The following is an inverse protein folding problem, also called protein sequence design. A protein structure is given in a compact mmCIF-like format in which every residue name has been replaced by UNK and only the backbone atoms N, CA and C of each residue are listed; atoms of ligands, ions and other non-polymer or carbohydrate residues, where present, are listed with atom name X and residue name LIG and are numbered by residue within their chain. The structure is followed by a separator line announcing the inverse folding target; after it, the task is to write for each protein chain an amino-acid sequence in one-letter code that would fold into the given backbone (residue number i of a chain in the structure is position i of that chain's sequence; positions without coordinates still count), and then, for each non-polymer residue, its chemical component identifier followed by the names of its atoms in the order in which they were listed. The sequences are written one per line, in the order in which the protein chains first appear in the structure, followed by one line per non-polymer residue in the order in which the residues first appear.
data_IF_720201781070
#
_entry.id   IF_720201781070
#
_cell.length_a   1.000
_cell.length_b   1.000
_cell.length_c   1.000
_cell.angle_alpha   90.00
_cell.angle_beta   90.00
_cell.angle_gamma   90.00
#
_symmetry.space_group_name_H-M   'P 1'
#
loop_
_entity.id
_entity.type
_entity.pdbx_description
1 polymer ?
#
# COMPACT_ATOMS: atom_id res chain seq x y z
N UNK A 1 6.88 3.03 -12.70
CA UNK A 1 6.42 3.26 -11.74
C UNK A 1 6.02 4.42 -11.11
N UNK A 2 6.30 5.64 -11.23
CA UNK A 2 5.90 6.97 -11.07
C UNK A 2 4.55 7.51 -11.60
N UNK A 3 4.45 7.34 -12.76
CA UNK A 3 3.25 7.92 -13.97
C UNK A 3 2.21 6.93 -13.14
N UNK A 4 2.52 5.28 -12.93
CA UNK A 4 1.34 4.52 -12.40
C UNK A 4 0.53 4.82 -11.55
N UNK A 5 1.74 5.28 -10.45
CA UNK A 5 1.59 5.73 -8.79
C UNK A 5 0.41 6.76 -8.92
N UNK A 6 0.89 7.72 -9.64
CA UNK A 6 -0.24 8.91 -10.17
C UNK A 6 -1.66 8.52 -10.27
N UNK A 7 -1.80 7.69 -11.29
CA UNK A 7 -2.89 7.17 -11.77
C UNK A 7 -3.24 6.48 -10.65
N UNK A 8 -2.93 6.00 -9.79
CA UNK A 8 -3.33 5.11 -8.56
C UNK A 8 -4.10 5.70 -7.80
N UNK A 9 -3.30 7.04 -7.41
CA UNK A 9 -3.95 7.98 -6.06
C UNK A 9 -5.19 8.81 -6.78
N UNK A 10 -5.27 8.84 -7.99
CA UNK A 10 -6.80 9.49 -8.81
C UNK A 10 -7.64 8.22 -9.13
N UNK A 11 -7.44 7.23 -9.34
CA UNK A 11 -8.38 6.20 -9.39
C UNK A 11 -9.01 5.20 -7.75
N UNK A 12 -8.09 5.33 -7.37
CA UNK A 12 -7.81 4.55 -5.75
C UNK A 12 -9.36 5.36 -4.93
N UNK A 13 -8.98 7.13 -4.96
CA UNK A 13 -9.60 8.00 -4.43
C UNK A 13 -11.54 7.61 -5.41
N UNK A 14 -11.44 7.90 -6.01
CA UNK A 14 -12.66 7.43 -7.24
C UNK A 14 -13.55 6.30 -6.42
N UNK A 15 -12.52 4.93 -6.45
CA UNK A 15 -13.08 4.10 -5.57
C UNK A 15 -13.43 3.89 -4.73
N UNK A 16 -12.66 4.43 -3.45
CA UNK A 16 -13.45 4.56 -2.57
C UNK A 16 -14.26 5.39 -1.85
N UNK A 17 -14.73 6.39 -2.53
CA UNK A 17 -16.16 7.31 -2.70
C UNK A 17 -17.25 6.64 -2.98
N UNK A 18 -16.72 5.58 -4.17
CA UNK A 18 -18.02 4.38 -5.00
C UNK A 18 -18.11 3.50 -3.92
N UNK A 19 -17.33 2.68 -3.48
CA UNK A 19 -17.30 1.50 -2.82
C UNK A 19 -16.97 1.26 -1.63
N UNK A 20 -16.64 2.25 -1.00
CA UNK A 20 -15.85 1.97 0.18
C UNK A 20 -14.73 2.37 0.66
N UNK A 21 -14.30 2.42 1.60
CA UNK A 21 -12.79 2.91 1.87
C UNK A 21 -12.31 1.56 2.19
N UNK A 22 -12.70 0.62 3.06
CA UNK A 22 -12.40 -0.58 3.05
C UNK A 22 -12.01 -1.73 2.30
N UNK A 23 -12.91 -1.34 1.19
CA UNK A 23 -13.00 -2.97 0.01
C UNK A 23 -12.23 -2.25 -0.88
N UNK A 24 -11.96 -0.84 -1.47
CA UNK A 24 -10.99 -0.02 -2.10
C UNK A 24 -9.55 -0.12 -2.21
N UNK A 25 -9.46 -0.04 -0.42
CA UNK A 25 -8.18 -0.40 0.08
C UNK A 25 -7.64 -2.52 0.25
N UNK A 26 -8.59 -2.90 0.40
CA UNK A 26 -8.45 -4.30 -0.13
C UNK A 26 -8.06 -4.64 -1.37
N UNK A 27 -8.93 -4.49 -2.43
CA UNK A 27 -9.07 -4.47 -3.79
C UNK A 27 -7.63 -4.04 -3.95
N UNK A 28 -6.78 -2.57 -3.61
CA UNK A 28 -5.79 -2.68 -3.72
C UNK A 28 -4.48 -3.32 -3.48
N UNK A 29 -4.49 -3.99 -2.13
CA UNK A 29 -3.52 -4.68 -1.64
C UNK A 29 -3.33 -5.80 -2.03
N UNK A 30 -4.45 -6.10 -2.49
CA UNK A 30 -4.69 -8.13 -2.86
C UNK A 30 -3.49 -8.02 -4.28
N UNK A 31 -4.42 -6.53 -5.16
CA UNK A 31 -3.49 -6.62 -6.33
C UNK A 31 -2.30 -6.57 -6.44
N UNK A 32 -1.73 -5.66 -5.53
CA UNK A 32 -0.02 -5.49 -5.05
C UNK A 32 0.39 -6.49 -4.92
N UNK A 33 -0.13 -7.57 -3.81
CA UNK A 33 0.33 -8.84 -3.34
C UNK A 33 0.33 -10.24 -4.48
N UNK A 34 -0.69 -9.76 -5.96
CA UNK A 34 0.47 -10.34 -6.61
C UNK A 34 1.26 -9.46 -7.75
N UNK A 35 0.86 -8.34 -8.32
CA UNK A 35 1.97 -7.58 -9.05
C UNK A 35 3.26 -7.79 -8.57
N UNK A 36 3.35 -7.63 -7.65
CA UNK A 36 4.95 -7.79 -7.08
C UNK A 36 5.75 -8.22 -7.75
N UNK A 37 5.39 -9.78 -7.19
CA UNK A 37 6.45 -10.84 -7.02
C UNK A 37 6.12 -11.01 -8.86
N UNK A 38 5.29 -10.83 -9.50
CA UNK A 38 4.92 -11.21 -11.04
C UNK A 38 5.83 -10.00 -11.88
N UNK A 39 5.76 -8.95 -11.25
CA UNK A 39 7.48 -8.08 -11.40
C UNK A 39 8.73 -8.48 -11.42
N UNK A 40 8.82 -9.17 -10.47
CA UNK A 40 9.87 -8.98 -9.74
C UNK A 40 10.70 -10.66 -10.17
N UNK A 41 9.79 -11.58 -10.72
CA UNK A 41 10.32 -12.73 -11.01
C UNK A 41 9.99 -12.81 -12.53
N UNK A 42 9.03 -12.31 -12.86
CA UNK A 42 8.78 -12.49 -14.55
C UNK A 42 9.39 -11.04 -15.18
N UNK A 43 10.03 -10.19 -14.79
CA UNK A 43 10.20 -9.56 -16.04
C UNK A 43 11.86 -9.53 -16.00
N UNK A 44 12.12 -9.65 -17.12
CA UNK A 44 13.27 -10.01 -17.62
C UNK A 44 13.97 -9.46 -18.74
N UNK A 45 13.45 -8.52 -19.12
CA UNK A 45 13.74 -7.62 -20.31
C UNK A 45 13.36 -5.87 -20.05
N UNK A 46 13.94 -5.12 -20.99
CA UNK A 46 13.62 -3.91 -20.33
C UNK A 46 12.26 -3.43 -20.79
N UNK A 47 11.65 -4.07 -21.81
CA UNK A 47 10.01 -4.12 -22.21
C UNK A 47 9.32 -4.27 -20.93
N UNK A 48 9.62 -5.77 -20.69
CA UNK A 48 8.58 -6.44 -19.66
C UNK A 48 8.75 -5.74 -18.40
N UNK A 49 9.62 -4.86 -18.13
CA UNK A 49 10.31 -3.66 -17.04
C UNK A 49 9.40 -2.73 -16.99
N UNK A 50 9.42 -2.07 -18.36
CA UNK A 50 8.70 -1.07 -18.23
C UNK A 50 7.02 -0.76 -18.47
N UNK A 51 6.74 -1.82 -19.15
CA UNK A 51 5.07 -2.55 -19.04
C UNK A 51 4.73 -2.82 -17.51
N UNK A 52 5.19 -3.45 -17.13
CA UNK A 52 4.96 -3.84 -15.42
C UNK A 52 5.15 -2.79 -14.39
N UNK A 53 5.69 -2.21 -14.51
CA UNK A 53 6.64 -1.64 -13.36
C UNK A 53 5.57 -0.13 -13.05
N UNK A 54 5.00 -0.10 -13.92
CA UNK A 54 3.87 0.84 -13.85
C UNK A 54 2.48 0.42 -13.09
N UNK A 55 2.50 -0.69 -13.35
CA UNK A 55 1.72 -1.46 -12.76
C UNK A 55 1.62 -1.69 -11.49
N UNK A 56 2.92 -2.09 -11.04
CA UNK A 56 3.48 -2.44 -9.47
C UNK A 56 3.10 -0.67 -8.83
N UNK A 57 3.54 0.11 -9.60
CA UNK A 57 3.44 1.99 -8.91
C UNK A 57 1.63 2.19 -8.64
N UNK A 58 1.18 1.98 -9.70
CA UNK A 58 -0.75 1.50 -9.90
C UNK A 58 -1.04 1.42 -8.55
N UNK A 59 -0.91 -0.54 -7.94
CA UNK A 59 -1.11 -1.22 -7.11
C UNK A 59 -0.39 -0.86 -5.95
N UNK A 60 0.85 -1.18 -5.65
CA UNK A 60 1.39 -0.86 -4.68
C UNK A 60 1.53 0.46 -3.66
N UNK A 61 1.54 1.57 -4.50
CA UNK A 61 1.53 3.19 -3.89
C UNK A 61 0.20 3.51 -3.71
N UNK A 62 -1.02 3.10 -5.04
CA UNK A 62 -2.12 3.83 -5.40
C UNK A 62 -3.10 4.61 -4.25
N UNK A 63 -3.30 3.46 -2.96
CA UNK A 63 -4.05 2.98 -2.15
C UNK A 63 -3.35 4.69 -0.78
N UNK A 64 -2.38 4.92 -0.95
CA UNK A 64 -1.67 5.58 -0.30
C UNK A 64 -2.79 7.09 0.20
N UNK A 65 -3.58 7.18 -0.87
CA UNK A 65 -4.13 8.48 -1.21
C UNK A 65 -5.65 8.09 -0.13
N UNK A 66 -5.50 6.85 0.23
CA UNK A 66 -6.30 6.80 1.28
C UNK A 66 -6.44 6.91 2.71
N UNK A 67 -4.83 7.36 3.17
CA UNK A 67 -4.19 7.34 4.40
C UNK A 67 -5.20 8.89 5.45
N UNK A 68 -5.12 9.92 4.01
CA UNK A 68 -5.58 11.16 4.55
C UNK A 68 -7.12 11.23 5.11
N UNK A 69 -8.00 10.62 4.35
CA UNK A 69 -9.34 10.31 4.53
C UNK A 69 -9.66 9.86 5.41
N UNK A 70 -9.34 8.43 5.13
CA UNK A 70 -9.67 7.52 6.63
C UNK A 70 -9.37 7.27 7.74
N UNK A 71 -7.90 7.73 7.99
CA UNK A 71 -7.41 8.41 9.02
C UNK A 71 -8.12 10.08 9.92
N UNK A 72 -9.02 10.65 8.66
CA UNK A 72 -9.43 11.52 9.29
C UNK A 72 -10.80 11.12 9.96
N UNK A 73 -11.58 10.17 9.03
CA UNK A 73 -12.58 10.05 9.38
C UNK A 73 -12.86 8.82 10.62
N UNK A 74 -11.85 8.72 11.17
CA UNK A 74 -11.03 7.57 12.27
C UNK A 74 -11.08 8.31 13.34
N UNK A 75 -10.76 9.48 13.74
CA UNK A 75 -10.18 9.76 14.73
C UNK A 75 -11.77 11.36 14.76
N UNK A 76 -11.68 11.42 16.17
CA UNK A 76 -12.36 12.74 16.64
C UNK A 76 -11.81 14.26 16.20
N UNK A 77 -12.42 14.87 15.76
CA UNK A 77 -11.95 16.56 15.47
C UNK A 77 -10.79 16.74 16.29
N UNK A 78 -11.31 17.01 17.80
CA UNK A 78 -10.86 17.16 19.13
C UNK A 78 -8.96 17.13 18.90
N UNK A 79 -8.75 15.37 18.64
CA UNK A 79 -7.11 15.44 18.28
C UNK A 79 -6.68 14.41 17.26
N UNK A 80 -7.63 14.79 16.16
CA UNK A 80 -7.46 14.30 14.16
C UNK A 80 -6.00 14.19 14.27
N UNK A 81 -5.42 15.41 14.37
CA UNK A 81 -3.96 15.82 13.69
C UNK A 81 -3.05 14.85 13.88
N UNK A 82 -3.28 15.07 15.72
CA UNK A 82 -2.11 14.56 16.82
C UNK A 82 -2.21 12.80 16.27
N UNK A 83 -3.65 12.53 16.35
CA UNK A 83 -3.69 10.69 16.00
C UNK A 83 -2.98 10.39 14.86
N UNK A 84 -3.35 11.24 13.41
CA UNK A 84 -3.15 11.17 12.35
C UNK A 84 -1.20 11.23 12.33
N UNK A 85 -0.60 12.10 12.92
CA UNK A 85 0.67 12.66 13.10
C UNK A 85 1.30 11.32 13.76
N UNK A 86 0.97 10.61 14.42
CA UNK A 86 1.27 10.01 15.22
C UNK A 86 1.29 8.02 14.58
N UNK A 87 0.74 8.38 13.83
CA UNK A 87 0.00 6.71 13.09
C UNK A 87 1.18 6.74 12.11
N UNK A 88 1.07 8.23 11.55
CA UNK A 88 1.72 8.34 9.98
C UNK A 88 3.21 7.86 10.71
N UNK A 89 3.99 8.85 11.55
CA UNK A 89 5.40 8.87 11.98
C UNK A 89 5.41 7.58 12.46
N UNK A 90 4.50 7.05 13.01
CA UNK A 90 4.97 5.53 13.89
C UNK A 90 5.04 4.14 12.75
N UNK A 91 4.25 4.57 11.71
CA UNK A 91 4.47 3.94 10.73
C UNK A 91 5.93 4.07 9.96
N UNK A 92 6.07 5.46 9.56
CA UNK A 92 7.51 5.42 8.98
C UNK A 92 8.81 5.16 10.04
N UNK A 93 8.54 5.12 11.29
CA UNK A 93 9.64 4.60 12.25
C UNK A 93 9.86 3.31 11.68
N UNK A 94 8.84 2.17 11.93
CA UNK A 94 8.71 0.56 11.59
C UNK A 94 9.38 0.48 10.45
N UNK A 95 9.17 1.28 9.71
CA UNK A 95 9.73 1.14 7.68
C UNK A 95 11.29 1.40 8.08
N UNK A 96 11.71 2.53 8.84
CA UNK A 96 12.91 2.42 8.86
C UNK A 96 13.68 1.53 8.73
N UNK A 97 13.34 -0.02 9.37
CA UNK A 97 14.09 -0.94 9.89
C UNK A 97 13.94 -1.94 8.37
N UNK A 98 12.91 -1.20 7.53
CA UNK A 98 12.83 -2.61 6.35
C UNK A 98 13.85 -2.43 5.20
N UNK A 99 14.52 -1.60 4.99
CA UNK A 99 15.72 -1.34 4.44
C UNK A 99 16.40 -2.29 4.53
N UNK A 100 17.11 -2.32 5.78
CA UNK A 100 17.93 -3.34 6.52
C UNK A 100 17.59 -4.59 6.72
N UNK A 101 16.64 -5.37 7.15
CA UNK A 101 15.61 -6.12 7.15
C UNK A 101 15.66 -6.89 5.49
N UNK A 102 15.24 -5.88 4.27
CA UNK A 102 15.10 -6.65 3.67
C UNK A 102 16.52 -6.59 2.62
N UNK A 103 17.13 -6.01 2.83
CA UNK A 103 18.94 -5.82 2.59
C UNK A 103 19.62 -7.00 2.89
N UNK A 104 19.12 -7.78 4.29
CA UNK A 104 19.61 -8.55 5.08
C UNK A 104 19.14 -9.89 4.67
N UNK A 105 18.11 -9.74 4.38
CA UNK A 105 17.03 -11.26 3.32
C UNK A 105 17.58 -11.66 2.41
N UNK A 106 17.75 -10.57 1.59
CA UNK A 106 18.35 -10.65 0.31
C UNK A 106 19.76 -10.85 -0.16
N UNK A 107 20.33 -10.78 1.26
CA UNK A 107 22.06 -11.15 1.37
C UNK A 107 21.95 -12.95 1.76
N UNK A 108 21.20 -13.29 2.23
CA UNK A 108 21.26 -14.24 2.72
C UNK A 108 20.75 -15.79 2.44
N UNK A 109 19.76 -15.09 1.61
CA UNK A 109 18.72 -15.87 0.84
C UNK A 109 18.17 -15.50 -0.49
N UNK A 110 18.26 -14.90 -1.11
CA UNK A 110 18.42 -14.37 -2.61
C UNK A 110 17.02 -13.15 -2.28
N UNK A 111 17.22 -12.20 -3.47
CA UNK A 111 16.23 -11.06 -3.46
C UNK A 111 14.95 -11.60 -3.81
N UNK A 112 14.71 -12.77 -4.24
CA UNK A 112 13.31 -13.01 -4.76
C UNK A 112 12.74 -13.15 -2.61
N UNK A 113 12.82 -14.35 -1.92
CA UNK A 113 12.78 -14.53 -1.06
C UNK A 113 12.19 -13.30 -0.45
N UNK A 114 13.52 -12.15 -0.15
CA UNK A 114 12.71 -10.78 0.19
C UNK A 114 11.44 -10.15 -0.50
N UNK A 115 11.54 -10.37 -1.71
CA UNK A 115 10.34 -9.49 -2.41
C UNK A 115 9.47 -10.61 -2.09
N UNK A 116 9.41 -11.96 -2.17
CA UNK A 116 8.15 -12.11 -1.88
C UNK A 116 7.34 -12.71 -0.15
N UNK A 117 8.57 -11.60 0.77
CA UNK A 117 8.02 -11.46 2.25
C UNK A 117 7.70 -9.97 2.28
N UNK A 118 7.96 -9.28 0.99
CA UNK A 118 7.23 -7.54 1.05
C UNK A 118 5.76 -7.44 0.19
N UNK A 119 5.96 -8.82 -0.42
CA UNK A 119 4.50 -8.82 -1.17
C UNK A 119 3.56 -9.24 0.35
N UNK A 120 3.87 -10.20 0.58
CA UNK A 120 2.86 -10.67 1.78
C UNK A 120 3.00 -9.75 3.00
N UNK A 121 3.52 -8.54 3.00
CA UNK A 121 2.85 -7.40 3.71
C UNK A 121 1.99 -6.56 3.53
N UNK A 122 1.46 -7.02 2.04
CA UNK A 122 0.43 -6.05 1.48
C UNK A 122 -0.85 -6.93 1.65
N UNK A 123 -0.82 -8.31 1.43
CA UNK A 123 -1.49 -9.17 2.07
C UNK A 123 -1.91 -9.65 3.64
N UNK A 124 -1.33 -9.19 4.48
CA UNK A 124 -1.35 -8.94 5.35
C UNK A 124 -2.28 -7.87 5.68
N UNK A 125 -1.74 -6.77 5.13
CA UNK A 125 -2.56 -5.41 5.33
C UNK A 125 -3.91 -5.16 4.48
N UNK A 126 -4.45 -6.21 3.73
CA UNK A 126 -5.85 -6.28 3.05
C UNK A 126 -6.90 -6.79 4.12
N UNK A 127 -6.00 -7.94 4.77
CA UNK A 127 -7.27 -8.75 6.17
C UNK A 127 -7.00 -7.27 6.82
N UNK A 128 -5.67 -6.86 7.80
CA UNK A 128 -6.19 -6.21 8.80
C UNK A 128 -6.95 -4.72 8.67
N UNK A 129 -7.07 -4.53 7.64
CA UNK A 129 -7.77 -3.83 7.26
C UNK A 129 -9.51 -3.68 7.60
N UNK A 130 -9.81 -4.76 7.60
CA UNK A 130 -11.11 -5.44 8.46
C UNK A 130 -11.17 -5.72 9.81
N UNK A 131 -10.21 -5.11 10.48
CA UNK A 131 -10.24 -4.93 12.00
C UNK A 131 -11.30 -3.63 11.78
N UNK A 132 -10.33 -2.20 11.14
CA UNK A 132 -10.99 -1.25 11.10
C UNK A 132 -12.60 -0.95 11.02
N UNK A 133 -12.99 0.00 11.23
CA UNK A 133 -14.53 0.08 11.03
C UNK A 133 -14.64 0.93 9.49
N UNK A 134 -15.51 0.62 8.97
CA UNK A 134 -15.99 1.10 7.33
C UNK A 134 -15.74 2.58 7.82
N UNK A 135 -15.01 3.80 7.08
CA UNK A 135 -15.10 5.05 7.43
C UNK A 135 -16.07 6.10 6.64
N UNK A 136 -16.51 5.45 5.83
CA UNK A 136 -17.43 5.96 3.96
C UNK A 136 -18.48 6.82 4.61
N UNK A 137 -18.51 7.90 4.87
CA UNK A 137 -20.00 8.27 5.34
C UNK A 137 -19.69 9.14 6.59
N UNK A 138 -18.66 8.84 7.41
CA UNK A 138 -18.57 9.50 8.43
C UNK A 138 -18.45 10.76 8.98
N UNK A 139 -19.23 11.49 9.76
CA UNK A 139 -18.91 12.72 10.12
C UNK A 139 -17.48 13.40 10.76
N UNK A 140 -17.24 13.98 9.95
CA UNK A 140 -15.81 15.08 10.66
C UNK A 140 -16.15 16.19 11.39
#
# INVERSE_FOLDING_TARGET
MQVGAFAGYISFGWFADRFGRRLAFTAFMIAATAVVPIFAFGARSPITLLTIGPLVGYFAHGYFSLFGAMLAELFPTRFRASAQGFCYNGGRLASAAAPFAIGAAARRYGLGLAIAVDALFFGVGAVLVWLLPETKGAEL
#
